data_IF_131411556124
#
_entry.id   IF_131411556124
#
_cell.length_a   1.000
_cell.length_b   1.000
_cell.length_c   1.000
_cell.angle_alpha   90.00
_cell.angle_beta   90.00
_cell.angle_gamma   90.00
#
_symmetry.space_group_name_H-M   'P 1'
#
loop_
_entity.id
_entity.type
_entity.pdbx_description
1 polymer ?
#
# COMPACT_ATOMS: atom_id res chain seq x y z
N UNK A 1 13.36 -11.06 19.25
CA UNK A 1 13.00 -11.31 20.61
C UNK A 1 11.14 -11.14 20.58
N UNK A 2 10.15 -10.20 19.84
CA UNK A 2 8.99 -10.50 19.85
C UNK A 2 8.47 -11.86 18.44
N UNK A 3 8.99 -11.90 17.30
CA UNK A 3 8.90 -12.50 16.46
C UNK A 3 9.04 -14.10 16.78
N UNK A 4 10.02 -14.16 17.60
CA UNK A 4 10.52 -15.96 18.39
C UNK A 4 9.24 -16.13 19.20
N UNK A 5 8.90 -14.83 19.75
CA UNK A 5 7.89 -15.35 21.37
C UNK A 5 6.57 -15.30 20.67
N UNK A 6 5.81 -15.16 19.35
CA UNK A 6 5.52 -15.46 19.04
C UNK A 6 5.15 -16.64 17.96
N UNK A 7 6.03 -17.27 17.80
CA UNK A 7 6.51 -18.46 16.90
C UNK A 7 6.33 -19.83 18.23
N UNK A 8 6.95 -19.46 19.55
CA UNK A 8 6.71 -20.22 20.23
C UNK A 8 5.62 -20.42 20.84
N UNK A 9 4.37 -19.39 21.03
CA UNK A 9 3.19 -19.22 21.13
C UNK A 9 2.45 -20.22 20.32
N UNK A 10 2.93 -20.22 18.87
CA UNK A 10 1.69 -20.63 17.73
C UNK A 10 2.24 -22.38 18.14
N UNK A 11 3.54 -22.50 18.40
CA UNK A 11 3.55 -23.76 18.61
C UNK A 11 3.24 -24.38 19.75
N UNK A 12 3.42 -24.15 20.71
CA UNK A 12 3.26 -24.64 22.12
C UNK A 12 1.27 -24.35 22.22
N UNK A 13 0.83 -23.84 21.70
CA UNK A 13 -1.05 -23.64 21.63
C UNK A 13 -1.78 -24.27 20.58
N UNK A 14 -0.98 -24.43 19.16
CA UNK A 14 -1.28 -24.71 17.73
C UNK A 14 -2.37 -24.30 17.26
N UNK A 15 -1.96 -22.35 17.62
CA UNK A 15 -3.45 -21.09 17.37
C UNK A 15 -2.52 -20.36 16.38
N UNK A 16 -2.89 -19.72 15.30
CA UNK A 16 -2.17 -18.44 14.46
C UNK A 16 -2.80 -17.20 15.90
N UNK A 17 -1.42 -16.48 15.27
CA UNK A 17 -0.62 -15.82 16.28
C UNK A 17 -0.52 -14.58 15.61
N UNK A 18 -1.32 -13.11 16.27
CA UNK A 18 -0.81 -11.67 15.45
C UNK A 18 -0.65 -10.96 16.20
N UNK A 19 0.72 -10.54 16.22
CA UNK A 19 1.38 -9.30 17.24
C UNK A 19 1.46 -8.33 16.76
N UNK A 20 1.02 -6.66 17.63
CA UNK A 20 1.55 -5.73 16.86
C UNK A 20 2.56 -4.72 17.84
N UNK A 21 3.79 -3.79 17.13
CA UNK A 21 4.62 -3.03 17.87
C UNK A 21 4.54 -1.39 17.06
N UNK A 22 3.73 -1.00 18.81
CA UNK A 22 3.77 0.67 18.71
C UNK A 22 5.02 1.25 18.58
N UNK A 23 4.32 2.79 18.60
CA UNK A 23 5.81 3.73 18.53
C UNK A 23 6.62 3.55 20.46
N UNK A 24 7.72 4.10 20.06
CA UNK A 24 8.64 4.33 21.06
C UNK A 24 8.30 5.58 21.77
N UNK A 25 8.19 6.20 23.23
CA UNK A 25 8.30 7.14 23.39
C UNK A 25 8.62 7.04 24.51
N UNK A 26 9.34 8.41 25.26
CA UNK A 26 10.47 7.89 26.15
C UNK A 26 9.66 8.81 27.50
N UNK A 27 8.84 9.64 27.30
CA UNK A 27 7.83 9.96 28.85
C UNK A 27 6.54 8.92 28.93
N UNK A 28 6.79 8.93 30.33
CA UNK A 28 5.81 7.52 30.77
C UNK A 28 3.74 8.69 30.55
N UNK A 29 3.89 9.96 30.89
CA UNK A 29 2.49 10.60 29.76
C UNK A 29 2.01 9.87 28.62
N UNK A 30 3.17 9.43 27.74
CA UNK A 30 2.66 8.76 26.21
C UNK A 30 2.88 7.63 25.69
N UNK A 31 3.31 6.86 27.09
CA UNK A 31 3.17 5.56 26.91
C UNK A 31 1.40 4.98 26.28
N UNK A 32 0.61 5.58 26.66
CA UNK A 32 -0.68 4.95 26.58
C UNK A 32 -0.75 5.25 24.65
N UNK A 33 0.70 6.17 24.04
CA UNK A 33 0.26 6.39 23.07
C UNK A 33 0.91 5.48 22.06
N UNK A 34 1.77 4.49 22.74
CA UNK A 34 2.42 3.20 22.04
C UNK A 34 1.75 2.13 21.87
N UNK A 35 0.70 2.16 22.84
CA UNK A 35 -0.64 1.01 22.92
C UNK A 35 -1.46 1.51 21.78
N UNK A 36 -1.96 2.45 21.90
CA UNK A 36 -3.24 3.07 20.52
C UNK A 36 -2.21 2.79 19.28
N UNK A 37 -1.00 3.31 19.06
CA UNK A 37 -0.06 2.91 17.74
C UNK A 37 -0.02 1.24 17.63
N UNK A 38 0.01 0.69 18.74
CA UNK A 38 -0.09 -0.96 18.59
C UNK A 38 -0.88 -1.42 17.96
N UNK A 39 -2.49 -1.05 18.00
CA UNK A 39 -3.65 -1.48 18.18
C UNK A 39 -3.47 -0.51 16.61
N UNK A 40 -3.64 0.90 16.00
CA UNK A 40 -3.50 0.86 14.65
C UNK A 40 -2.80 0.26 13.82
N UNK A 41 -1.18 -0.67 14.38
CA UNK A 41 -0.39 -1.08 13.59
C UNK A 41 -0.95 -2.60 13.84
N UNK A 42 -1.64 -3.33 14.45
CA UNK A 42 -2.89 -4.49 14.33
C UNK A 42 -3.88 -3.92 13.25
N UNK A 43 -4.65 -3.37 12.97
CA UNK A 43 -5.67 -3.06 12.48
C UNK A 43 -5.21 -3.12 10.70
N UNK A 44 -4.30 -2.27 10.51
CA UNK A 44 -3.52 -1.90 9.15
C UNK A 44 -2.84 -2.81 8.97
N UNK A 45 -2.31 -4.10 10.03
CA UNK A 45 -1.33 -4.90 9.10
C UNK A 45 -2.28 -6.16 9.04
N UNK A 46 -3.57 -6.38 10.04
CA UNK A 46 -4.06 -7.49 9.34
C UNK A 46 -4.65 -7.61 8.05
N UNK A 47 -5.05 -5.78 7.48
CA UNK A 47 -5.70 -5.29 6.38
C UNK A 47 -4.52 -5.58 5.26
N UNK A 48 -3.22 -5.28 5.30
CA UNK A 48 -2.25 -4.85 4.19
C UNK A 48 -1.05 -6.41 3.97
N UNK A 49 -0.98 -7.05 5.31
CA UNK A 49 0.36 -7.92 5.11
C UNK A 49 -0.43 -9.29 5.76
N UNK A 50 -1.16 -10.28 4.89
CA UNK A 50 -1.42 -11.59 4.74
C UNK A 50 0.03 -12.17 5.02
N UNK A 51 0.16 -13.40 6.14
CA UNK A 51 1.38 -14.22 6.54
C UNK A 51 2.36 -13.60 6.87
N UNK A 52 2.20 -11.95 7.89
CA UNK A 52 3.11 -11.52 8.54
C UNK A 52 2.14 -11.55 10.00
N UNK A 53 3.18 -12.63 10.84
CA UNK A 53 2.41 -12.61 12.48
C UNK A 53 2.34 -11.25 13.46
N UNK A 54 3.71 -10.60 12.97
CA UNK A 54 4.29 -9.26 13.62
C UNK A 54 4.11 -8.07 12.80
N UNK A 55 3.13 -7.33 13.26
CA UNK A 55 3.26 -5.59 13.14
C UNK A 55 3.32 -4.61 13.18
N UNK A 56 4.81 -4.03 12.63
CA UNK A 56 5.00 -2.68 13.36
C UNK A 56 4.92 -1.44 12.67
N UNK A 57 4.20 -0.63 13.56
CA UNK A 57 3.59 0.70 13.02
C UNK A 57 4.65 1.58 12.13
N UNK A 58 5.69 1.48 12.56
CA UNK A 58 6.89 2.30 12.02
C UNK A 58 7.13 1.55 10.42
N UNK A 59 6.44 0.59 10.22
CA UNK A 59 6.65 -0.03 8.82
C UNK A 59 5.32 0.21 8.10
N UNK A 60 4.54 0.70 8.51
CA UNK A 60 3.33 1.00 7.70
C UNK A 60 3.22 1.89 6.80
N UNK A 61 4.36 2.70 6.73
CA UNK A 61 4.53 3.91 5.33
C UNK A 61 3.52 4.64 5.46
N UNK A 62 2.80 5.26 4.07
CA UNK A 62 1.72 5.88 3.79
C UNK A 62 0.21 5.36 4.31
N UNK A 63 0.50 4.11 4.47
CA UNK A 63 -0.68 3.38 4.93
C UNK A 63 -1.90 3.84 6.05
N UNK A 64 -0.85 4.16 7.19
CA UNK A 64 -0.85 4.75 8.32
C UNK A 64 -1.78 6.41 8.44
N UNK A 65 -1.80 6.65 7.90
CA UNK A 65 -2.06 7.76 7.02
C UNK A 65 -3.65 8.07 6.83
N UNK A 66 -3.97 6.78 5.73
CA UNK A 66 -5.30 6.39 5.24
C UNK A 66 -6.28 5.76 6.61
N UNK A 67 -5.60 5.47 7.72
CA UNK A 67 -6.28 4.93 9.06
C UNK A 67 -7.20 6.10 9.75
N UNK A 68 -6.43 6.77 9.23
CA UNK A 68 -6.78 7.97 10.13
C UNK A 68 -7.98 9.41 9.42
N UNK A 69 -8.05 9.01 8.06
CA UNK A 69 -8.86 9.70 7.14
C UNK A 69 -9.87 8.82 7.49
N UNK A 70 -11.20 9.67 7.70
CA UNK A 70 -12.54 8.96 6.64
C UNK A 70 -12.72 8.29 5.47
N UNK A 71 -13.46 6.96 5.89
CA UNK A 71 -13.05 6.76 3.90
C UNK A 71 -14.11 7.54 2.76
N UNK A 72 -14.73 7.87 2.99
CA UNK A 72 -15.90 9.07 2.23
C UNK A 72 -14.78 10.04 1.73
N UNK A 73 -13.99 10.23 2.65
CA UNK A 73 -13.04 11.69 2.04
C UNK A 73 -11.71 11.15 0.97
N UNK A 74 -11.30 9.65 1.71
CA UNK A 74 -10.74 8.81 0.63
C UNK A 74 -11.20 8.63 -1.36
N UNK A 75 -12.60 8.07 -0.61
CA UNK A 75 -13.18 8.13 -1.82
C UNK A 75 -13.93 9.17 -2.81
N UNK A 76 -13.91 10.27 -2.42
CA UNK A 76 -13.62 11.89 -3.15
C UNK A 76 -12.94 12.22 -3.71
N UNK A 77 -11.28 12.11 -2.90
CA UNK A 77 -10.18 12.17 -3.51
C UNK A 77 -9.63 11.19 -4.94
N UNK A 78 -9.97 10.28 -4.87
CA UNK A 78 -10.18 9.07 -6.18
C UNK A 78 -11.11 9.56 -7.17
N UNK A 79 -12.23 9.78 -7.02
CA UNK A 79 -13.21 10.43 -7.57
C UNK A 79 -12.70 11.82 -8.61
N UNK A 80 -12.11 12.64 -7.77
CA UNK A 80 -11.92 14.11 -7.96
C UNK A 80 -10.58 14.15 -9.33
N UNK A 81 -9.95 12.89 -8.83
CA UNK A 81 -8.45 12.69 -9.42
C UNK A 81 -8.44 11.67 -10.44
N UNK A 82 -9.22 10.83 -10.87
CA UNK A 82 -9.84 9.66 -11.79
C UNK A 82 -10.83 9.08 -11.61
N UNK A 83 -11.85 9.66 -12.63
CA UNK A 83 -13.08 9.18 -11.92
C UNK A 83 -13.45 7.78 -11.89
N UNK A 84 -14.01 6.72 -11.34
CA UNK A 84 -14.17 5.22 -10.79
C UNK A 84 -14.37 4.80 -12.31
N UNK A 85 -15.49 5.43 -13.48
CA UNK A 85 -15.26 4.96 -14.64
C UNK A 85 -13.74 4.14 -15.03
N UNK A 86 -13.06 5.49 -15.73
CA UNK A 86 -11.69 5.56 -16.11
C UNK A 86 -10.54 4.37 -15.10
N UNK A 87 -10.43 4.56 -14.17
CA UNK A 87 -9.94 3.42 -12.98
C UNK A 87 -10.76 1.99 -13.53
N UNK A 88 -11.98 1.83 -13.90
CA UNK A 88 -12.22 0.59 -13.80
C UNK A 88 -11.98 0.01 -15.75
N UNK A 89 -11.72 1.05 -16.52
CA UNK A 89 -11.04 0.72 -17.42
C UNK A 89 -9.59 0.54 -17.64
N UNK A 90 -8.91 0.47 -16.27
CA UNK A 90 -7.58 0.06 -16.17
C UNK A 90 -6.99 -1.62 -16.08
N UNK A 91 -6.80 -2.11 -17.17
CA UNK A 91 -6.60 -3.30 -16.92
C UNK A 91 -5.25 -3.99 -16.21
N UNK A 92 -6.01 -5.04 -15.54
CA UNK A 92 -4.92 -5.59 -14.40
C UNK A 92 -3.23 -5.62 -15.03
N UNK A 93 -2.62 -5.85 -16.07
CA UNK A 93 -1.68 -6.12 -16.83
C UNK A 93 -1.26 -4.79 -16.56
N UNK A 94 -1.75 -3.73 -16.90
CA UNK A 94 -1.67 -2.21 -17.00
C UNK A 94 -1.27 -1.65 -15.81
N UNK A 95 -2.61 -2.03 -14.72
CA UNK A 95 -1.69 -2.25 -13.46
C UNK A 95 -0.45 -2.68 -12.55
N UNK A 96 -0.41 -3.63 -13.00
CA UNK A 96 1.12 -4.38 -12.91
C UNK A 96 2.57 -3.94 -13.54
N UNK A 97 2.25 -3.28 -14.50
CA UNK A 97 3.10 -2.29 -15.73
C UNK A 97 3.13 -1.09 -14.84
N UNK A 98 2.09 -0.80 -14.20
CA UNK A 98 2.62 0.48 -13.55
C UNK A 98 3.25 0.63 -12.24
N UNK A 99 2.75 -0.31 -11.56
CA UNK A 99 3.21 -1.16 -10.45
C UNK A 99 4.54 -1.27 -10.32
N UNK A 100 5.04 -2.18 -10.84
CA UNK A 100 6.59 -2.20 -11.89
C UNK A 100 7.17 -1.55 -12.03
N UNK A 101 6.93 0.03 -13.02
CA UNK A 101 7.56 1.40 -13.29
C UNK A 101 8.03 1.94 -11.86
N UNK A 102 6.64 2.24 -11.04
CA UNK A 102 6.89 2.51 -9.38
C UNK A 102 8.06 2.30 -8.44
N UNK A 103 8.40 0.75 -8.70
CA UNK A 103 9.03 -0.07 -7.75
C UNK A 103 10.55 -0.10 -8.32
N UNK A 104 10.72 0.25 -9.78
CA UNK A 104 11.89 0.78 -10.17
C UNK A 104 12.37 2.39 -10.44
N UNK A 105 11.99 3.01 -9.79
CA UNK A 105 11.80 4.58 -9.57
C UNK A 105 11.55 5.04 -10.64
N UNK A 106 10.47 4.52 -11.92
CA UNK A 106 10.09 5.28 -12.76
C UNK A 106 11.02 5.18 -13.94
N UNK A 107 11.97 4.14 -13.88
CA UNK A 107 12.95 3.60 -14.75
C UNK A 107 12.77 2.94 -15.67
N UNK A 108 12.19 3.69 -17.04
CA UNK A 108 11.74 2.83 -18.17
C UNK A 108 12.84 1.55 -18.69
N UNK A 109 13.83 1.73 -18.37
CA UNK A 109 14.70 0.42 -18.99
C UNK A 109 15.02 -0.78 -18.04
N UNK A 110 14.84 -0.12 -16.81
CA UNK A 110 15.07 -1.57 -15.61
C UNK A 110 13.66 -1.92 -15.16
N UNK A 111 12.59 -1.25 -15.63
CA UNK A 111 11.45 -1.89 -15.38
C UNK A 111 10.94 -3.16 -17.07
N UNK A 112 11.71 -2.38 -17.90
CA UNK A 112 11.42 -3.06 -19.22
C UNK A 112 12.33 -4.49 -19.23
N UNK A 113 13.50 -4.78 -18.44
CA UNK A 113 13.96 -5.77 -18.26
C UNK A 113 13.41 -7.00 -16.92
N UNK A 114 13.06 -6.15 -16.05
CA UNK A 114 12.33 -6.39 -14.26
C UNK A 114 10.92 -7.89 -15.21
N UNK A 115 9.81 -7.10 -16.25
CA UNK A 115 9.26 -7.77 -17.17
C UNK A 115 9.02 -8.53 -17.99
N UNK A 116 10.52 -8.25 -18.51
CA UNK A 116 10.84 -9.13 -19.64
C UNK A 116 10.01 -8.50 -21.12
N UNK A 117 10.05 -7.11 -20.96
CA UNK A 117 9.50 -6.43 -21.90
C UNK A 117 10.29 -5.52 -22.81
N UNK A 118 10.29 -5.71 -24.07
CA UNK A 118 11.55 -4.73 -24.86
C UNK A 118 10.43 -3.09 -24.43
N UNK A 119 12.09 -1.95 -24.58
CA UNK A 119 12.15 -1.08 -24.16
C UNK A 119 10.35 -0.27 -24.74
N UNK A 120 10.21 -0.40 -25.75
CA UNK A 120 9.17 0.18 -26.88
C UNK A 120 8.27 -0.62 -26.39
N UNK A 121 8.34 -1.74 -25.58
CA UNK A 121 6.70 -2.03 -25.60
C UNK A 121 6.26 -1.62 -24.18
N UNK A 122 7.51 -1.70 -23.17
CA UNK A 122 6.81 -0.65 -22.30
C UNK A 122 6.64 0.83 -22.25
N UNK A 123 7.38 1.77 -23.87
CA UNK A 123 6.82 2.40 -23.67
C UNK A 123 5.85 2.96 -24.11
N UNK A 124 4.62 2.20 -24.82
CA UNK A 124 3.75 2.20 -25.69
C UNK A 124 2.48 2.06 -24.43
N UNK A 125 2.87 1.05 -23.34
CA UNK A 125 2.17 0.99 -22.55
C UNK A 125 1.76 1.90 -21.64
N UNK A 126 2.47 2.31 -20.75
CA UNK A 126 2.58 4.19 -20.56
C UNK A 126 1.87 5.35 -21.31
N UNK A 127 1.91 5.11 -22.57
CA UNK A 127 1.70 6.26 -23.43
C UNK A 127 -0.05 5.71 -23.04
N UNK A 128 -0.41 4.64 -23.54
CA UNK A 128 -1.84 3.95 -23.64
C UNK A 128 -2.18 4.62 -21.97
N UNK A 129 -1.90 4.16 -21.13
CA UNK A 129 -1.67 4.79 -19.66
C UNK A 129 -2.44 5.90 -19.75
N UNK A 130 -1.28 7.06 -20.19
CA UNK A 130 -1.48 8.21 -19.73
C UNK A 130 -2.52 9.21 -20.59
N UNK A 131 -2.74 8.35 -21.87
CA UNK A 131 -4.04 8.64 -22.72
C UNK A 131 -5.99 8.22 -22.12
N UNK A 132 -5.60 7.25 -21.25
CA UNK A 132 -6.61 6.39 -20.58
C UNK A 132 -6.37 7.46 -19.11
N UNK A 133 -5.47 7.95 -18.81
CA UNK A 133 -5.98 8.40 -17.23
C UNK A 133 -5.61 9.94 -17.58
N UNK A 134 -4.85 10.63 -18.52
CA UNK A 134 -5.14 11.87 -18.14
C UNK A 134 -3.65 12.42 -17.60
N UNK A 135 -2.65 10.90 -16.60
CA UNK A 135 -2.27 11.40 -15.94
C UNK A 135 -0.52 10.89 -16.30
N UNK A 136 0.56 11.97 -16.68
CA UNK A 136 1.62 11.65 -17.58
C UNK A 136 2.30 11.07 -15.96
N UNK A 137 2.55 9.76 -15.99
CA UNK A 137 3.11 9.20 -14.82
C UNK A 137 4.44 9.25 -15.04
N UNK A 138 5.40 9.47 -16.33
CA UNK A 138 6.66 9.96 -16.47
C UNK A 138 6.85 11.33 -15.64
N UNK A 139 5.76 11.78 -14.80
CA UNK A 139 6.10 13.51 -14.27
C UNK A 139 5.95 12.95 -12.88
N UNK A 140 6.45 13.18 -11.89
CA UNK A 140 7.04 13.16 -10.34
C UNK A 140 5.32 12.71 -9.98
N UNK A 141 5.18 14.36 -10.29
CA UNK A 141 4.02 14.54 -9.40
C UNK A 141 2.39 13.84 -9.94
N UNK A 142 2.39 13.47 -11.17
CA UNK A 142 1.54 12.11 -11.57
C UNK A 142 1.75 11.05 -11.44
N UNK A 143 2.93 11.06 -11.31
CA UNK A 143 3.73 9.44 -10.86
C UNK A 143 3.23 9.16 -9.21
N UNK A 144 3.30 10.33 -8.60
CA UNK A 144 2.54 10.41 -6.76
C UNK A 144 1.47 10.06 -6.81
N UNK A 145 0.71 11.20 -7.51
CA UNK A 145 -0.73 10.90 -7.65
C UNK A 145 -0.70 9.42 -7.64
N UNK A 146 -0.84 9.05 -8.86
CA UNK A 146 -1.69 7.38 -9.22
C UNK A 146 -1.17 6.33 -8.39
N UNK A 147 0.01 6.53 -7.49
CA UNK A 147 0.56 5.75 -6.92
C UNK A 147 -0.16 5.83 -5.70
N UNK A 148 -0.75 6.90 -4.89
CA UNK A 148 -1.12 7.08 -3.95
C UNK A 148 -2.72 6.58 -3.98
N UNK A 149 -3.67 6.93 -5.38
CA UNK A 149 -4.59 6.35 -5.55
C UNK A 149 -4.68 4.88 -5.61
N UNK A 150 -3.68 4.32 -5.84
CA UNK A 150 -3.67 3.15 -5.76
C UNK A 150 -3.58 2.22 -4.43
N UNK A 151 -2.95 2.79 -3.34
CA UNK A 151 -2.64 2.57 -2.53
C UNK A 151 -4.17 2.75 -1.59
N UNK A 152 -4.40 4.11 -1.87
CA UNK A 152 -6.18 4.12 -1.23
C UNK A 152 -6.75 3.09 -1.79
N UNK A 153 -6.87 2.83 -2.84
CA UNK A 153 -7.96 1.88 -3.35
C UNK A 153 -7.71 0.28 -2.76
N UNK A 154 -6.20 -0.66 -2.85
CA UNK A 154 -5.55 -1.32 -1.70
C UNK A 154 -6.32 -1.24 -0.27
N UNK A 155 -6.12 0.01 0.11
CA UNK A 155 -6.80 0.14 1.25
C UNK A 155 -7.95 -0.38 1.76
N UNK A 156 -9.19 0.56 1.05
CA UNK A 156 -10.63 0.27 1.01
C UNK A 156 -10.84 -0.98 0.45
N UNK A 157 -10.06 -2.08 -0.51
CA UNK A 157 -10.51 -3.02 -0.57
C UNK A 157 -10.62 -4.28 0.40
N UNK A 158 -9.14 -3.52 1.03
CA UNK A 158 -9.31 -4.88 2.38
C UNK A 158 -9.99 -4.05 3.76
N UNK A 159 -10.69 -3.12 3.50
CA UNK A 159 -11.18 -2.56 4.57
C UNK A 159 -12.23 -3.69 4.50
N UNK A 160 -12.85 -3.43 3.50
CA UNK A 160 -14.54 -4.64 3.53
C UNK A 160 -14.70 -5.74 3.29
N UNK A 161 -13.28 -5.92 3.62
CA UNK A 161 -13.28 -7.58 3.57
C UNK A 161 -13.61 -8.23 5.25
N UNK A 162 -13.04 -7.36 6.09
CA UNK A 162 -13.47 -7.46 7.53
C UNK A 162 -14.61 -7.55 8.31
#
# INVERSE_FOLDING_TARGET
>A
MLLSAVSTLEEQLMVSVKASIGRYFTLLEEAKNSYITSLKAFDIGSLYREGYAVYNYNNMGIARLFHDIPVQKLEYFIEETITSDIYDQIDDETIKTMQAFFENNLNISETARKMYLHRNTLVYRIEKFNKLTGLDVQKFESAVLFHTICQIKCFLRNLGRN
#
